data_IF_478210978776
#
_entry.id   IF_478210978776
#
_cell.length_a   1.000
_cell.length_b   1.000
_cell.length_c   1.000
_cell.angle_alpha   90.00
_cell.angle_beta   90.00
_cell.angle_gamma   90.00
#
_symmetry.space_group_name_H-M   'P 1'
#
loop_
_entity.id
_entity.type
_entity.pdbx_description
1 polymer ?
#
# COMPACT_ATOMS: atom_id res chain seq x y z
N UNK A 1 -4.52 14.98 -6.24
CA UNK A 1 -4.56 13.66 -6.63
C UNK A 1 -4.10 13.28 -5.61
N UNK A 2 -5.14 12.03 -5.66
CA UNK A 2 -5.36 10.80 -4.38
C UNK A 2 -4.97 9.44 -4.69
N UNK A 3 -4.38 8.66 -4.67
CA UNK A 3 -4.14 7.23 -5.11
C UNK A 3 -5.04 6.18 -3.84
N UNK A 4 -5.12 5.72 -4.41
CA UNK A 4 -5.90 4.79 -3.40
C UNK A 4 -5.63 2.55 -4.01
N UNK A 5 -5.70 2.24 -2.32
CA UNK A 5 -4.78 1.37 -2.82
C UNK A 5 -5.74 0.09 -2.66
N UNK A 6 -6.46 -0.05 -1.30
CA UNK A 6 -7.83 -0.74 -1.24
C UNK A 6 -8.56 -0.48 -0.04
N UNK A 7 -9.36 -1.25 0.48
CA UNK A 7 -10.65 -1.11 0.76
C UNK A 7 -10.52 -0.66 2.36
N UNK A 8 -9.64 -1.18 3.27
CA UNK A 8 -9.61 -1.09 5.03
C UNK A 8 -9.71 -0.09 5.44
N UNK A 9 -10.46 0.29 6.31
CA UNK A 9 -10.72 1.39 7.18
C UNK A 9 -9.51 2.54 7.34
N UNK A 10 -8.56 2.25 7.37
CA UNK A 10 -7.50 2.73 8.09
C UNK A 10 -7.03 3.45 6.45
N UNK A 11 -7.38 2.80 5.64
CA UNK A 11 -6.73 3.19 4.16
C UNK A 11 -7.93 4.01 3.43
N UNK A 12 -9.13 3.29 3.91
CA UNK A 12 -10.10 4.45 2.85
C UNK A 12 -11.11 4.52 4.08
N UNK A 13 -11.05 6.05 4.17
CA UNK A 13 -12.45 6.33 5.26
C UNK A 13 -13.37 7.68 4.49
N UNK A 14 -14.83 6.81 4.00
CA UNK A 14 -15.85 7.50 2.82
C UNK A 14 -16.01 8.76 3.86
N UNK A 15 -15.96 9.02 4.83
CA UNK A 15 -16.39 10.05 5.38
C UNK A 15 -15.01 11.32 4.84
N UNK A 16 -13.97 11.31 5.09
CA UNK A 16 -12.46 11.60 4.27
C UNK A 16 -12.89 12.01 2.97
N UNK A 17 -12.79 10.78 1.89
CA UNK A 17 -13.37 10.81 1.14
C UNK A 17 -14.54 12.05 0.55
N UNK A 18 -15.42 12.04 1.12
CA UNK A 18 -16.71 12.92 0.60
C UNK A 18 -16.60 14.57 0.99
N UNK A 19 -15.97 14.46 1.82
CA UNK A 19 -15.20 15.89 2.71
C UNK A 19 -14.16 16.56 1.41
N UNK A 20 -12.91 15.37 1.08
CA UNK A 20 -11.99 16.49 0.21
C UNK A 20 -12.75 16.37 -0.97
N UNK A 21 -14.17 15.57 -1.62
CA UNK A 21 -14.25 15.88 -3.10
C UNK A 21 -15.13 17.34 -3.09
N UNK A 22 -15.57 17.44 -1.71
CA UNK A 22 -16.12 18.73 -1.84
C UNK A 22 -15.61 20.35 -1.79
N UNK A 23 -14.38 19.93 -0.98
CA UNK A 23 -13.67 20.87 -0.35
C UNK A 23 -12.71 21.05 -1.64
N UNK A 24 -12.34 20.06 -2.27
CA UNK A 24 -11.58 20.74 -3.52
C UNK A 24 -11.76 19.64 -4.63
N UNK A 25 -13.11 20.37 -5.35
CA UNK A 25 -13.52 19.83 -6.82
C UNK A 25 -12.66 19.58 -7.77
N UNK A 26 -11.40 19.88 -7.69
CA UNK A 26 -10.51 19.33 -9.09
C UNK A 26 -9.79 18.46 -9.02
N UNK A 27 -9.97 17.73 -7.39
CA UNK A 27 -9.28 16.72 -6.82
C UNK A 27 -9.38 15.52 -7.91
N UNK A 28 -8.60 14.45 -8.40
CA UNK A 28 -8.04 13.37 -9.37
C UNK A 28 -8.09 12.23 -8.02
N UNK A 29 -8.48 11.42 -8.67
CA UNK A 29 -8.91 10.05 -7.70
C UNK A 29 -8.22 8.74 -8.47
N UNK A 30 -6.91 8.22 -8.57
CA UNK A 30 -6.24 7.51 -9.00
C UNK A 30 -6.66 6.28 -8.52
N UNK A 31 -7.65 4.74 -8.90
CA UNK A 31 -7.70 3.87 -8.25
C UNK A 31 -7.52 2.77 -9.21
N UNK A 32 -7.40 1.41 -8.63
CA UNK A 32 -8.44 -0.01 -9.18
C UNK A 32 -9.56 -0.23 -8.90
N UNK A 33 -9.89 -0.84 -10.14
CA UNK A 33 -11.76 -1.25 -10.15
C UNK A 33 -12.18 -1.39 -9.14
N UNK A 34 -11.80 -2.17 -7.71
CA UNK A 34 -12.50 -2.28 -6.48
C UNK A 34 -12.98 -1.03 -5.72
N UNK A 35 -11.73 -0.18 -6.19
CA UNK A 35 -12.54 1.25 -5.22
C UNK A 35 -12.92 1.93 -6.11
N UNK A 36 -13.86 1.79 -7.22
CA UNK A 36 -14.61 2.86 -7.63
C UNK A 36 -16.60 2.74 -6.55
N UNK A 37 -16.61 1.71 -6.90
CA UNK A 37 -18.15 1.62 -5.68
C UNK A 37 -17.73 2.18 -4.64
N UNK A 38 -16.78 1.61 -3.91
CA UNK A 38 -16.80 2.67 -2.61
C UNK A 38 -16.44 4.11 -2.90
N UNK A 39 -15.95 4.80 -3.75
CA UNK A 39 -15.72 6.10 -3.90
C UNK A 39 -16.94 6.45 -4.71
N UNK A 40 -18.00 5.76 -5.31
CA UNK A 40 -19.33 6.41 -5.84
C UNK A 40 -20.21 6.71 -4.63
N UNK A 41 -20.30 5.35 -3.66
CA UNK A 41 -21.18 5.32 -2.33
C UNK A 41 -20.47 6.39 -1.88
N UNK A 42 -19.43 6.91 -1.56
CA UNK A 42 -18.84 7.93 -0.72
C UNK A 42 -18.99 9.44 -1.46
N UNK A 43 -19.91 9.56 -2.14
CA UNK A 43 -20.49 10.67 -3.05
C UNK A 43 -19.11 11.35 -3.78
N UNK A 44 -18.09 10.86 -4.65
CA UNK A 44 -17.00 11.16 -5.23
C UNK A 44 -17.51 11.03 -6.94
N UNK A 45 -17.77 12.19 -7.30
CA UNK A 45 -17.97 12.50 -8.67
C UNK A 45 -17.03 11.57 -9.55
N UNK A 46 -18.14 10.34 -10.46
CA UNK A 46 -17.64 9.42 -11.13
C UNK A 46 -16.65 9.86 -12.23
N UNK A 47 -16.70 11.14 -12.89
CA UNK A 47 -15.49 11.91 -13.68
C UNK A 47 -14.05 12.29 -13.17
N UNK A 48 -13.80 12.53 -11.97
CA UNK A 48 -12.83 12.31 -10.97
C UNK A 48 -12.26 11.07 -10.49
N UNK A 49 -12.67 10.28 -10.72
CA UNK A 49 -12.10 8.64 -11.08
C UNK A 49 -11.72 8.23 -11.74
N UNK A 50 -10.02 7.85 -11.82
CA UNK A 50 -9.24 7.06 -12.35
C UNK A 50 -9.32 6.16 -12.96
N UNK A 51 -9.66 4.76 -13.60
CA UNK A 51 -9.62 3.78 -13.34
C UNK A 51 -8.40 3.01 -14.10
N UNK A 52 -7.03 2.68 -13.33
CA UNK A 52 -5.99 2.17 -13.91
C UNK A 52 -6.45 0.58 -13.50
N UNK A 53 -5.76 -0.54 -14.64
CA UNK A 53 -5.20 -1.70 -13.92
C UNK A 53 -4.14 -2.51 -13.85
N UNK A 54 -4.44 -2.69 -12.49
CA UNK A 54 -3.19 -3.52 -11.85
C UNK A 54 -2.70 -4.91 -12.88
N UNK A 55 -3.53 -5.05 -13.33
CA UNK A 55 -3.04 -6.18 -14.50
C UNK A 55 -2.24 -6.55 -15.81
N UNK A 56 -2.21 -4.90 -16.25
CA UNK A 56 -1.42 -4.86 -17.38
C UNK A 56 -0.71 -3.59 -17.35
N UNK A 57 0.27 -3.98 -17.40
CA UNK A 57 1.99 -2.87 -16.94
C UNK A 57 2.22 -2.11 -17.88
N UNK A 58 1.36 -1.73 -19.01
CA UNK A 58 1.00 -0.77 -19.80
C UNK A 58 -0.14 0.03 -19.50
N UNK A 59 -0.63 -0.07 -18.61
CA UNK A 59 -1.85 0.59 -18.19
C UNK A 59 -1.50 1.57 -16.80
N UNK A 60 -1.38 2.79 -17.39
CA UNK A 60 -0.54 4.16 -16.44
C UNK A 60 -1.09 5.09 -16.75
N UNK A 61 -1.51 5.89 -15.94
CA UNK A 61 -2.28 7.14 -15.90
C UNK A 61 -1.42 8.43 -15.82
N UNK A 62 -1.73 9.21 -16.94
CA UNK A 62 -0.62 10.78 -16.70
C UNK A 62 -1.39 11.67 -16.24
N UNK A 63 -1.02 12.21 -15.06
CA UNK A 63 -1.37 13.55 -14.71
C UNK A 63 -0.18 14.58 -15.00
N UNK A 64 -0.77 15.23 -15.94
CA UNK A 64 0.00 16.19 -16.41
C UNK A 64 0.72 17.19 -15.08
N UNK A 65 1.92 17.83 -15.60
CA UNK A 65 2.75 18.22 -14.40
C UNK A 65 2.59 18.24 -13.13
N UNK A 66 2.72 16.93 -12.55
CA UNK A 66 2.28 16.62 -11.49
C UNK A 66 3.48 14.77 -11.71
N UNK A 67 2.64 13.48 -12.34
CA UNK A 67 3.03 12.49 -12.54
C UNK A 67 2.80 11.38 -13.30
N UNK A 68 3.18 10.56 -13.84
CA UNK A 68 2.66 9.28 -14.30
C UNK A 68 2.61 8.29 -13.15
N UNK A 69 1.11 7.48 -13.16
CA UNK A 69 1.59 6.52 -11.66
C UNK A 69 0.87 5.12 -12.67
N UNK A 70 1.42 4.24 -12.30
CA UNK A 70 1.11 2.97 -12.61
C UNK A 70 0.81 1.61 -11.30
N UNK A 71 -0.50 1.00 -11.30
CA UNK A 71 -0.90 0.43 -10.17
C UNK A 71 0.09 -1.21 -10.39
N UNK A 72 0.16 -2.21 -9.60
CA UNK A 72 0.57 -3.19 -9.51
C UNK A 72 -0.10 -4.50 -8.66
N UNK A 73 -0.36 -5.42 -8.87
CA UNK A 73 -1.20 -6.02 -7.78
C UNK A 73 -0.73 -6.52 -6.99
N UNK A 74 -1.05 -6.69 -5.48
CA UNK A 74 -0.15 -7.24 -4.45
C UNK A 74 -1.18 -7.99 -3.97
N UNK A 75 -0.78 -9.35 -3.31
CA UNK A 75 -1.83 -10.07 -2.68
C UNK A 75 -2.39 -9.40 -0.93
N UNK A 76 -3.27 -9.82 -0.70
CA UNK A 76 -3.66 -9.15 0.57
C UNK A 76 -4.64 -10.12 0.83
N UNK A 77 -5.49 -9.80 2.09
CA UNK A 77 -7.08 -10.61 2.31
C UNK A 77 -8.43 -9.83 1.59
N UNK A 78 -7.69 -8.75 0.96
CA UNK A 78 -8.84 -7.95 0.09
C UNK A 78 -8.06 -7.70 -1.28
N UNK A 79 -8.54 -7.55 -1.83
CA UNK A 79 -8.21 -6.76 -3.18
C UNK A 79 -7.18 -5.70 -3.29
N UNK A 80 -5.56 -5.71 -3.75
CA UNK A 80 -5.05 -4.76 -3.35
C UNK A 80 -3.76 -4.45 -4.56
N UNK A 81 -3.63 -3.20 -3.92
CA UNK A 81 -1.96 -2.73 -5.23
C UNK A 81 -1.12 -2.00 -4.83
N UNK A 82 -0.15 -2.25 -4.84
CA UNK A 82 0.89 -1.08 -5.05
C UNK A 82 1.64 -0.23 -6.30
N UNK A 83 1.70 1.18 -5.88
CA UNK A 83 2.06 2.06 -6.96
C UNK A 83 3.52 2.37 -7.68
N UNK A 84 3.54 2.15 -8.76
CA UNK A 84 4.85 3.20 -9.06
C UNK A 84 4.48 4.29 -9.54
N UNK A 85 5.12 5.60 -9.15
CA UNK A 85 4.87 6.60 -9.61
C UNK A 85 6.67 7.73 -10.23
N UNK A 86 6.14 7.94 -10.86
CA UNK A 86 7.08 9.14 -11.61
C UNK A 86 6.91 10.25 -11.83
N UNK A 87 7.22 11.53 -11.45
CA UNK A 87 7.11 12.72 -11.35
C UNK A 87 8.01 13.50 -12.95
N UNK A 88 8.31 12.77 -13.43
CA UNK A 88 9.27 13.21 -14.55
C UNK A 88 11.09 13.41 -14.12
N UNK A 89 11.26 12.97 -12.94
CA UNK A 89 12.38 13.06 -12.46
C UNK A 89 13.02 11.80 -11.58
N UNK A 90 12.24 11.36 -10.48
CA UNK A 90 12.46 10.14 -9.73
C UNK A 90 11.39 9.52 -9.77
N UNK A 91 11.42 8.37 -9.22
CA UNK A 91 10.77 6.66 -9.59
C UNK A 91 10.29 6.73 -7.56
N UNK A 92 9.36 6.25 -7.36
CA UNK A 92 8.73 5.62 -6.03
C UNK A 92 7.72 4.49 -6.18
N UNK A 93 7.95 4.29 -5.57
CA UNK A 93 7.61 2.62 -5.23
C UNK A 93 6.78 2.79 -4.15
N UNK A 94 5.75 2.73 -3.60
CA UNK A 94 4.22 2.65 -2.49
C UNK A 94 3.43 0.93 -2.61
N UNK A 95 4.06 0.59 -1.32
CA UNK A 95 3.14 -0.59 -1.21
C UNK A 95 3.01 -0.69 0.40
N UNK A 96 1.95 -1.46 0.55
CA UNK A 96 1.22 -1.24 1.86
C UNK A 96 0.16 -2.34 2.07
N UNK A 97 0.09 -3.16 2.97
CA UNK A 97 -0.77 -4.24 3.62
C UNK A 97 -0.54 -5.11 2.13
N UNK A 98 0.39 -6.19 2.45
CA UNK A 98 0.98 -6.91 1.12
C UNK A 98 1.59 -8.29 2.23
N UNK A 99 1.24 -9.43 2.15
CA UNK A 99 2.29 -10.64 2.51
C UNK A 99 3.84 -11.35 2.08
N UNK A 100 3.37 -10.88 0.87
CA UNK A 100 4.88 -10.50 -0.10
C UNK A 100 5.06 -9.74 -1.34
N UNK A 101 6.44 -9.48 -1.78
CA UNK A 101 6.54 -8.32 -2.85
C UNK A 101 7.61 -9.59 -3.74
N UNK A 102 7.34 -10.70 -3.66
CA UNK A 102 7.81 -11.96 -4.55
C UNK A 102 7.38 -11.76 -5.93
N UNK A 103 8.20 -11.69 -6.49
CA UNK A 103 7.93 -11.03 -7.99
C UNK A 103 7.30 -9.50 -8.36
N UNK A 104 7.41 -8.50 -7.82
CA UNK A 104 7.51 -7.34 -7.97
C UNK A 104 8.59 -6.73 -8.08
N UNK A 105 9.10 -5.97 -9.28
CA UNK A 105 9.86 -5.12 -9.74
C UNK A 105 10.11 -3.82 -9.79
N UNK A 106 10.71 -3.22 -8.99
CA UNK A 106 10.97 -1.41 -8.45
C UNK A 106 12.92 -1.64 -8.83
N UNK A 107 13.56 -1.71 -9.69
CA UNK A 107 14.87 -1.51 -9.69
C UNK A 107 15.27 -0.21 -9.64
N UNK A 108 16.21 -0.01 -8.47
CA UNK A 108 16.97 1.51 -8.57
C UNK A 108 16.00 2.55 -8.53
N UNK A 109 14.92 2.13 -8.08
CA UNK A 109 14.04 3.36 -7.75
C UNK A 109 14.86 4.63 -6.84
N UNK A 110 14.32 5.90 -6.41
CA UNK A 110 14.84 7.08 -6.01
C UNK A 110 14.48 7.00 -4.14
N UNK A 111 12.42 6.31 -4.55
CA UNK A 111 12.42 5.95 -3.38
C UNK A 111 11.26 4.76 -3.09
N UNK A 112 11.40 4.15 -1.98
CA UNK A 112 10.94 2.97 -1.53
C UNK A 112 9.86 3.58 -0.30
N UNK A 113 8.69 3.57 -0.57
CA UNK A 113 7.86 3.33 0.65
C UNK A 113 6.86 1.99 1.04
N UNK A 114 7.36 1.20 1.63
CA UNK A 114 7.19 -0.04 1.86
C UNK A 114 6.59 -0.43 3.22
N UNK A 115 5.76 -1.17 3.42
CA UNK A 115 5.65 -2.12 4.51
C UNK A 115 6.51 -2.92 5.89
N UNK A 116 6.29 -2.86 6.83
CA UNK A 116 7.48 -3.23 7.91
C UNK A 116 6.76 -3.44 9.20
N UNK A 117 5.72 -4.18 8.90
CA UNK A 117 4.48 -4.26 9.86
C UNK A 117 5.10 -5.18 11.33
N UNK A 118 5.47 -5.82 11.07
CA UNK A 118 6.21 -6.64 12.38
C UNK A 118 7.55 -7.32 12.17
N UNK A 119 8.44 -7.67 13.31
CA UNK A 119 9.40 -8.22 13.34
C UNK A 119 9.59 -9.66 13.35
N UNK A 120 10.17 -10.95 12.70
CA UNK A 120 9.48 -12.56 13.28
C UNK A 120 9.84 -12.68 15.04
N UNK A 121 10.59 -12.09 15.34
CA UNK A 121 10.73 -12.10 16.57
C UNK A 121 9.52 -11.54 17.63
N UNK A 122 9.26 -10.60 17.60
CA UNK A 122 8.02 -9.87 18.31
C UNK A 122 6.47 -10.49 17.58
N UNK A 123 6.67 -11.08 16.48
CA UNK A 123 5.60 -12.11 16.06
C UNK A 123 5.44 -13.62 17.19
N UNK A 124 6.73 -14.05 16.97
CA UNK A 124 6.95 -15.52 17.82
C UNK A 124 6.80 -15.75 19.32
N UNK A 125 7.04 -14.21 19.83
CA UNK A 125 7.13 -14.10 21.27
C UNK A 125 5.24 -14.01 21.67
N UNK A 126 4.44 -12.89 20.99
CA UNK A 126 3.55 -12.59 21.06
C UNK A 126 2.39 -14.02 20.69
N UNK A 127 2.61 -14.91 20.10
CA UNK A 127 1.86 -16.11 19.83
C UNK A 127 2.59 -17.23 21.02
N UNK A 128 3.78 -17.19 21.75
CA UNK A 128 3.77 -17.61 22.50
C UNK A 128 3.03 -17.35 23.91
N UNK A 129 3.04 -16.04 23.60
CA UNK A 129 2.36 -15.21 25.27
C UNK A 129 0.82 -15.79 24.95
N UNK A 130 0.38 -15.50 24.13
CA UNK A 130 -1.08 -15.68 24.08
C UNK A 130 -1.64 -17.44 23.71
N UNK A 131 -0.15 -18.44 23.61
CA UNK A 131 -0.62 -19.89 24.01
C UNK A 131 -0.64 -20.12 25.15
N UNK A 132 0.45 -19.43 25.85
CA UNK A 132 0.81 -19.64 27.40
C UNK A 132 -0.58 -19.06 28.17
N UNK A 133 -1.37 -18.21 28.09
CA UNK A 133 -2.39 -17.47 28.65
C UNK A 133 -3.82 -18.18 28.40
N UNK A 134 -3.39 -19.20 27.07
CA UNK A 134 -5.18 -20.10 26.43
C UNK A 134 -5.56 -19.07 25.59
N UNK A 135 -4.99 -17.65 25.42
CA UNK A 135 -5.73 -17.13 23.66
C UNK A 135 -5.80 -17.31 22.93
N UNK A 136 -7.03 -17.15 21.93
CA UNK A 136 -6.48 -17.54 20.80
C UNK A 136 -5.74 -16.27 19.95
N UNK A 137 -5.15 -16.88 18.86
CA UNK A 137 -3.95 -15.67 18.13
C UNK A 137 -4.10 -15.43 17.03
N UNK A 138 -4.64 -14.09 16.61
CA UNK A 138 -4.64 -14.31 15.61
C UNK A 138 -3.39 -13.63 14.86
N UNK A 139 -2.66 -13.46 15.23
CA UNK A 139 -1.47 -13.35 14.92
C UNK A 139 -0.44 -14.11 13.77
N UNK A 140 -1.08 -15.46 13.86
CA UNK A 140 -0.88 -15.91 12.14
C UNK A 140 -1.25 -15.46 11.37
N UNK A 141 -2.72 -14.86 11.17
CA UNK A 141 -3.42 -14.44 10.07
C UNK A 141 -2.91 -12.77 9.94
N UNK A 142 -1.93 -11.82 11.05
CA UNK A 142 -1.53 -10.93 10.24
C UNK A 142 0.08 -10.92 9.82
N UNK A 143 0.65 -12.07 9.94
CA UNK A 143 2.03 -12.40 9.25
C UNK A 143 1.84 -12.96 7.78
N UNK A 144 0.60 -13.93 7.77
CA UNK A 144 0.12 -13.83 6.38
C UNK A 144 -0.09 -12.91 5.72
N UNK A 145 -0.73 -11.42 6.13
CA UNK A 145 -1.10 -10.46 5.16
C UNK A 145 -0.11 -9.08 5.66
N UNK A 146 1.07 -9.20 6.39
CA UNK A 146 1.85 -8.49 6.19
C UNK A 146 3.14 -8.79 6.03
N UNK A 147 3.65 -7.90 5.53
CA UNK A 147 5.52 -8.10 5.69
C UNK A 147 6.40 -7.96 7.08
N UNK A 148 6.99 -9.12 7.18
CA UNK A 148 8.01 -8.71 7.81
C UNK A 148 8.89 -7.71 7.67
N UNK A 149 9.22 -7.03 8.69
CA UNK A 149 10.48 -6.38 8.51
C UNK A 149 12.21 -6.66 7.92
N UNK A 150 11.98 -8.22 8.09
CA UNK A 150 12.93 -8.73 7.41
C UNK A 150 12.70 -8.86 6.05
N UNK A 151 11.48 -9.80 5.86
CA UNK A 151 11.21 -9.71 4.32
C UNK A 151 11.30 -8.53 3.38
N UNK A 152 10.76 -7.40 4.33
CA UNK A 152 10.63 -5.44 3.42
C UNK A 152 12.33 -5.19 3.35
N UNK A 153 13.35 -5.82 4.21
CA UNK A 153 14.95 -5.51 4.16
C UNK A 153 15.14 -6.48 3.09
N UNK A 154 14.94 -7.75 3.00
CA UNK A 154 15.54 -8.75 2.20
C UNK A 154 14.92 -8.38 0.48
N UNK A 155 13.58 -7.84 0.22
CA UNK A 155 13.28 -7.25 -0.79
C UNK A 155 14.01 -6.04 -0.93
N UNK A 156 14.30 -5.12 -0.49
CA UNK A 156 15.16 -3.57 -0.72
C UNK A 156 16.15 -4.37 -1.12
N UNK A 157 17.30 -5.28 -0.48
CA UNK A 157 18.16 -5.56 -0.77
C UNK A 157 18.74 -5.73 -2.26
N UNK A 158 17.12 -6.33 -2.76
CA UNK A 158 17.40 -6.90 -4.21
C UNK A 158 17.12 -5.62 -5.21
N UNK A 159 16.27 -4.89 -4.46
CA UNK A 159 15.76 -3.65 -5.68
C UNK A 159 16.69 -2.46 -5.57
N UNK A 160 17.19 -1.88 -4.24
CA UNK A 160 17.49 -0.54 -4.18
C UNK A 160 19.07 -0.36 -5.16
N UNK A 161 19.20 0.85 -5.64
CA UNK A 161 20.38 1.21 -6.25
C UNK A 161 21.12 1.60 -5.30
N UNK A 162 22.52 2.65 -5.85
CA UNK A 162 23.23 3.29 -4.53
C UNK A 162 22.75 4.43 -3.77
N UNK A 163 21.95 5.12 -4.54
CA UNK A 163 21.55 6.27 -4.03
C UNK A 163 19.64 6.29 -3.89
N UNK A 164 19.32 4.69 -3.76
CA UNK A 164 17.82 4.90 -2.93
C UNK A 164 17.86 5.48 -1.53
N UNK A 165 16.83 5.60 -1.41
CA UNK A 165 16.37 5.38 -0.09
C UNK A 165 14.69 5.11 0.25
N UNK A 166 14.74 4.64 1.58
CA UNK A 166 13.14 3.84 1.54
C UNK A 166 12.80 4.52 3.28
N UNK A 167 11.43 4.07 3.20
CA UNK A 167 10.90 4.56 4.73
C UNK A 167 9.85 3.65 4.72
N UNK A 168 10.05 2.87 6.00
CA UNK A 168 8.90 1.42 6.51
C UNK A 168 7.82 2.42 6.93
N UNK A 169 6.73 1.95 6.21
CA UNK A 169 5.33 2.73 6.25
C UNK A 169 4.70 0.83 7.56
N UNK A 170 3.42 1.08 8.34
CA UNK A 170 2.70 0.32 8.85
C UNK A 170 3.35 -0.54 9.88
N UNK A 171 4.45 -0.07 10.60
CA UNK A 171 4.98 -0.39 12.16
C UNK A 171 4.21 -0.77 12.64
N UNK A 172 3.87 -2.01 13.22
CA UNK A 172 3.00 -2.10 14.34
C UNK A 172 4.06 -2.00 15.65
N UNK A 173 3.64 -0.90 16.24
CA UNK A 173 4.77 -0.51 17.47
C UNK A 173 3.27 -1.21 18.61
N UNK A 174 4.65 -2.44 19.33
CA UNK A 174 4.20 -3.18 20.55
C UNK A 174 3.67 -1.76 21.37
N UNK A 175 2.68 -1.92 22.21
CA UNK A 175 2.01 -0.70 23.26
C UNK A 175 3.18 -1.18 24.18
N UNK A 176 4.20 -0.14 24.20
CA UNK A 176 5.47 -0.31 25.41
C UNK A 176 4.55 -0.17 26.50
N UNK A 177 4.62 -0.83 27.26
CA UNK A 177 4.18 -0.74 29.23
C UNK A 177 4.92 -0.12 29.67
#
# INVERSE_FOLDING_TARGET
>A
LVLLTHIHSDHFNPRTARALSKERPALRWGCCEWMVGPLLEAGVDKRRVDVISPYNSDDAALYKGLAVVRPEFIPHNVPNCAWHIFDGKEHLFYATDTGTLEGIEAKSYDLYMIEANHTRADLEARMEAKRAAGEFSYEWAAAQNHLSKEQAEEWLYQQMGPNSQYIFLHQHQGKGG
#
